data_IF_696640920978
#
_entry.id   IF_696640920978
#
_cell.length_a   1.000
_cell.length_b   1.000
_cell.length_c   1.000
_cell.angle_alpha   90.00
_cell.angle_beta   90.00
_cell.angle_gamma   90.00
#
_symmetry.space_group_name_H-M   'P 1'
#
loop_
_entity.id
_entity.type
_entity.pdbx_description
1 polymer ?
#
# COMPACT_ATOMS: atom_id res chain seq x y z
N UNK A 1 46.31 -33.17 27.29
CA UNK A 1 46.21 -32.95 26.25
C UNK A 1 44.62 -32.61 25.06
N UNK A 2 44.11 -33.64 25.22
CA UNK A 2 43.24 -34.14 24.06
C UNK A 2 41.95 -32.71 24.58
N UNK A 3 41.42 -32.24 25.93
CA UNK A 3 41.22 -31.11 26.69
C UNK A 3 41.13 -29.99 26.44
N UNK A 4 42.63 -29.29 26.26
CA UNK A 4 43.12 -28.41 25.34
C UNK A 4 42.71 -28.11 24.28
N UNK A 5 42.94 -29.03 23.28
CA UNK A 5 42.66 -28.87 22.50
C UNK A 5 40.89 -28.54 21.88
N UNK A 6 40.23 -29.42 22.40
CA UNK A 6 38.88 -29.85 22.33
C UNK A 6 38.27 -27.67 22.69
N UNK A 7 39.01 -27.38 24.06
CA UNK A 7 38.12 -25.90 24.22
C UNK A 7 39.02 -24.92 23.66
N UNK A 8 40.11 -25.57 22.93
CA UNK A 8 40.59 -24.19 21.45
C UNK A 8 39.42 -24.30 20.55
N UNK A 9 39.35 -25.21 19.75
CA UNK A 9 38.11 -26.24 18.93
C UNK A 9 36.79 -25.28 18.76
N UNK A 10 36.38 -25.40 20.37
CA UNK A 10 35.04 -24.74 20.98
C UNK A 10 34.98 -23.08 20.70
N UNK A 11 36.25 -22.45 20.91
CA UNK A 11 36.24 -21.23 21.05
C UNK A 11 36.30 -20.82 19.60
N UNK A 12 37.07 -21.47 18.53
CA UNK A 12 37.23 -21.19 17.23
C UNK A 12 35.43 -20.94 16.29
N UNK A 13 35.14 -22.05 16.72
CA UNK A 13 33.76 -22.22 16.34
C UNK A 13 32.64 -21.38 16.53
N UNK A 14 32.61 -20.98 18.21
CA UNK A 14 32.30 -20.17 18.46
C UNK A 14 31.73 -18.53 18.27
N UNK A 15 33.32 -18.32 18.06
CA UNK A 15 33.70 -16.94 17.48
C UNK A 15 33.66 -17.05 16.03
N UNK A 16 33.84 -17.84 14.93
CA UNK A 16 33.34 -17.77 13.82
C UNK A 16 31.98 -17.74 13.83
N UNK A 17 30.83 -18.89 14.32
CA UNK A 17 29.21 -18.83 14.01
C UNK A 17 28.86 -17.22 14.95
N UNK A 18 29.59 -16.54 15.65
CA UNK A 18 29.50 -15.21 16.43
C UNK A 18 29.39 -14.25 15.12
N UNK A 19 30.82 -14.00 14.66
CA UNK A 19 31.17 -13.37 12.82
C UNK A 19 30.20 -13.38 12.07
N UNK A 20 29.16 -15.03 11.73
CA UNK A 20 28.13 -14.78 10.65
C UNK A 20 27.25 -14.26 11.35
N UNK A 21 27.05 -15.10 12.23
CA UNK A 21 25.38 -13.59 12.97
C UNK A 21 25.53 -12.51 12.59
N UNK A 22 26.67 -11.63 12.98
CA UNK A 22 27.30 -10.67 12.86
C UNK A 22 26.84 -10.06 11.69
N UNK A 23 27.36 -10.92 10.52
CA UNK A 23 27.27 -10.63 9.35
C UNK A 23 26.03 -10.24 9.05
N UNK A 24 25.17 -11.11 9.12
CA UNK A 24 23.95 -11.67 8.79
C UNK A 24 22.99 -10.24 9.54
N UNK A 25 23.07 -9.83 10.89
CA UNK A 25 22.32 -9.21 10.93
C UNK A 25 22.65 -7.69 10.74
N UNK A 26 24.00 -7.02 10.20
CA UNK A 26 24.29 -6.23 9.58
C UNK A 26 23.67 -5.98 8.26
N UNK A 27 23.62 -7.09 7.39
CA UNK A 27 22.89 -7.33 5.99
C UNK A 27 21.17 -6.98 6.47
N UNK A 28 21.01 -7.85 7.26
CA UNK A 28 19.52 -7.54 7.51
C UNK A 28 19.07 -5.96 8.01
N UNK A 29 19.97 -5.78 8.81
CA UNK A 29 19.50 -4.13 9.34
C UNK A 29 19.92 -2.89 7.87
N UNK A 30 20.99 -3.57 7.21
CA UNK A 30 20.94 -2.50 5.99
C UNK A 30 19.76 -2.64 5.06
N UNK A 31 19.46 -3.40 5.20
CA UNK A 31 17.85 -4.37 4.40
C UNK A 31 16.80 -3.12 4.56
N UNK A 32 16.49 -3.60 5.83
CA UNK A 32 15.61 -2.60 7.00
C UNK A 32 15.47 -1.47 6.65
N UNK A 33 16.92 -0.77 6.69
CA UNK A 33 16.89 0.58 6.63
C UNK A 33 16.66 1.78 5.52
N UNK A 34 16.80 0.80 4.72
CA UNK A 34 16.50 1.06 2.62
C UNK A 34 15.24 1.14 2.75
N UNK A 35 14.46 -0.41 2.78
CA UNK A 35 13.02 0.11 2.72
C UNK A 35 12.27 0.81 3.43
N UNK A 36 12.48 1.08 4.75
CA UNK A 36 12.17 2.30 5.70
C UNK A 36 12.02 3.35 5.01
N UNK A 37 13.18 3.77 4.73
CA UNK A 37 13.45 4.78 3.82
C UNK A 37 12.47 5.42 2.48
N UNK A 38 12.40 4.24 2.29
CA UNK A 38 11.95 4.33 0.78
C UNK A 38 10.34 4.19 0.37
N UNK A 39 9.74 3.80 2.41
CA UNK A 39 7.94 3.55 2.18
C UNK A 39 8.01 4.63 2.81
N UNK A 40 8.90 5.34 4.01
CA UNK A 40 8.59 6.97 4.36
C UNK A 40 8.31 7.61 2.90
N UNK A 41 9.23 8.03 2.01
CA UNK A 41 9.15 8.85 1.08
C UNK A 41 7.91 8.77 0.41
N UNK A 42 7.49 7.47 0.01
CA UNK A 42 6.68 7.65 -0.51
C UNK A 42 5.02 8.03 0.39
N UNK A 43 5.32 7.67 1.63
CA UNK A 43 4.16 8.15 2.87
C UNK A 43 4.18 9.84 2.76
N UNK A 44 5.82 10.39 2.93
CA UNK A 44 5.69 11.36 2.64
C UNK A 44 4.74 12.59 1.13
N UNK A 45 5.41 12.13 0.31
CA UNK A 45 5.05 12.19 -0.86
C UNK A 45 3.32 12.66 -0.98
N UNK A 46 2.89 11.38 -0.56
CA UNK A 46 1.41 11.18 -0.82
C UNK A 46 0.78 12.07 0.57
N UNK A 47 1.31 12.31 1.26
CA UNK A 47 0.04 12.65 2.02
C UNK A 47 0.14 14.31 2.13
N UNK A 48 1.48 14.60 2.14
CA UNK A 48 1.99 16.32 1.32
C UNK A 48 1.12 16.42 0.37
N UNK A 49 1.00 15.74 -0.24
CA UNK A 49 -0.32 15.85 -1.45
C UNK A 49 -1.53 15.89 -0.82
N UNK A 50 -1.77 15.19 -0.78
CA UNK A 50 -3.37 15.20 -0.06
C UNK A 50 -3.97 15.98 1.39
N UNK A 51 -2.85 16.77 1.33
CA UNK A 51 -2.87 18.11 2.51
C UNK A 51 -3.04 19.25 1.74
N UNK A 52 -1.91 19.50 0.82
CA UNK A 52 -1.90 20.33 -0.10
C UNK A 52 -3.18 20.62 -0.72
N UNK A 53 -4.01 19.67 -1.42
CA UNK A 53 -5.04 19.52 -1.93
C UNK A 53 -6.56 19.31 -0.68
N UNK A 54 -6.62 19.58 -0.14
CA UNK A 54 -7.43 19.13 1.48
C UNK A 54 -8.28 18.15 1.13
N UNK A 55 -7.52 16.82 0.51
CA UNK A 55 -8.29 15.53 1.02
C UNK A 55 -7.71 15.03 2.39
N UNK A 56 -8.61 14.98 3.01
CA UNK A 56 -7.94 14.06 4.37
C UNK A 56 -8.02 12.46 4.22
N UNK A 57 -6.32 12.38 4.39
CA UNK A 57 -6.34 10.72 4.75
C UNK A 57 -6.46 9.75 6.34
N UNK A 58 -6.71 8.94 5.87
CA UNK A 58 -6.98 8.23 7.32
C UNK A 58 -6.63 7.05 7.27
N UNK A 59 -6.05 5.97 8.62
CA UNK A 59 -5.46 5.26 8.09
C UNK A 59 -6.48 4.10 8.54
N UNK A 60 -6.10 3.10 7.14
CA UNK A 60 -7.41 1.89 7.30
C UNK A 60 -6.58 0.77 7.55
N UNK A 61 -7.17 -0.45 8.71
CA UNK A 61 -6.38 -1.57 8.98
C UNK A 61 -6.97 -2.29 7.80
N UNK A 62 -6.20 -2.77 6.86
CA UNK A 62 -6.56 -4.40 6.04
C UNK A 62 -7.43 -5.00 6.21
N UNK A 63 -7.32 -5.77 7.53
CA UNK A 63 -8.60 -6.69 8.33
C UNK A 63 -10.11 -5.84 7.94
N UNK A 64 -10.23 -4.53 8.55
CA UNK A 64 -11.45 -3.96 8.19
C UNK A 64 -12.06 -4.18 6.65
N UNK A 65 -10.90 -3.84 5.56
CA UNK A 65 -11.18 -3.54 4.55
C UNK A 65 -11.76 -4.94 3.68
N UNK A 66 -10.67 -5.77 4.06
CA UNK A 66 -11.09 -7.13 3.98
C UNK A 66 -12.66 -7.35 4.35
N UNK A 67 -12.89 -6.94 5.36
CA UNK A 67 -13.97 -7.68 6.23
C UNK A 67 -14.85 -6.72 5.49
N UNK A 68 -15.55 -5.20 5.02
CA UNK A 68 -15.90 -4.44 4.08
C UNK A 68 -16.20 -5.33 3.25
N UNK A 69 -15.14 -6.08 2.19
CA UNK A 69 -15.22 -6.49 0.72
C UNK A 69 -16.30 -8.01 0.96
N UNK A 70 -15.87 -8.88 1.84
CA UNK A 70 -17.08 -10.24 2.27
C UNK A 70 -17.66 -9.75 2.78
N UNK A 71 -18.23 -8.93 3.25
CA UNK A 71 -19.44 -8.46 3.25
C UNK A 71 -20.37 -8.15 2.40
N UNK A 72 -19.98 -7.50 1.02
CA UNK A 72 -20.24 -6.97 -0.04
C UNK A 72 -20.43 -8.01 -0.98
N UNK A 73 -19.32 -9.08 -0.88
CA UNK A 73 -19.47 -10.15 -1.88
C UNK A 73 -20.51 -11.31 -1.09
N UNK A 74 -20.96 -11.41 0.14
CA UNK A 74 -22.15 -11.77 0.40
C UNK A 74 -23.81 -11.08 -0.10
N UNK A 75 -23.68 -10.03 -0.30
CA UNK A 75 -25.04 -8.87 -0.54
C UNK A 75 -25.05 -8.75 -1.78
N UNK A 76 -24.76 -10.02 -2.71
CA UNK A 76 -25.25 -10.66 -3.93
C UNK A 76 -24.72 -9.51 -5.19
N UNK A 77 -23.92 -8.54 -4.70
CA UNK A 77 -23.02 -7.65 -5.52
C UNK A 77 -22.10 -8.52 -6.65
N UNK A 78 -22.37 -9.15 -7.18
CA UNK A 78 -21.43 -10.24 -8.15
C UNK A 78 -20.93 -9.34 -9.55
N UNK A 79 -20.32 -8.54 -9.04
CA UNK A 79 -19.90 -7.75 -10.23
C UNK A 79 -18.45 -7.11 -10.48
N UNK A 80 -17.25 -6.60 -8.66
CA UNK A 80 -16.65 -5.96 -8.66
C UNK A 80 -15.28 -7.15 -8.68
N UNK A 81 -14.58 -6.92 -9.77
CA UNK A 81 -13.29 -7.73 -10.36
C UNK A 81 -12.04 -7.50 -9.48
N UNK A 82 -12.62 -8.35 -7.95
CA UNK A 82 -11.52 -8.15 -6.65
C UNK A 82 -10.06 -8.70 -6.69
N UNK A 83 -10.23 -9.89 -7.86
CA UNK A 83 -9.05 -10.10 -8.28
C UNK A 83 -8.17 -9.00 -8.90
N UNK A 84 -8.14 -8.19 -9.50
CA UNK A 84 -7.10 -7.28 -9.70
C UNK A 84 -5.99 -6.57 -8.36
N UNK A 85 -7.01 -5.89 -7.75
CA UNK A 85 -6.40 -5.89 -6.50
C UNK A 85 -5.09 -6.74 -5.81
N UNK A 86 -5.58 -8.09 -6.00
CA UNK A 86 -5.15 -9.25 -5.25
C UNK A 86 -3.58 -9.59 -6.23
N UNK A 87 -3.48 -9.71 -7.05
CA UNK A 87 -2.77 -9.51 -8.04
C UNK A 87 -1.45 -8.24 -8.06
N UNK A 88 -1.87 -7.40 -8.17
CA UNK A 88 -1.19 -5.94 -7.84
C UNK A 88 -0.32 -5.76 -6.89
N UNK A 89 -1.00 -6.32 -5.42
CA UNK A 89 -0.74 -6.07 -4.13
C UNK A 89 0.14 -7.19 -3.73
N UNK A 90 -0.07 -8.69 -4.23
CA UNK A 90 0.36 -9.76 -3.51
C UNK A 90 1.95 -9.78 -3.63
N UNK A 91 3.03 -10.30 -2.20
CA UNK A 91 3.91 -10.14 -2.02
C UNK A 91 4.62 -8.98 -1.60
N UNK A 92 3.77 -7.74 -1.80
CA UNK A 92 4.53 -6.13 -1.22
C UNK A 92 3.97 -5.78 -0.17
N UNK A 93 4.60 -4.73 0.56
CA UNK A 93 4.06 -3.92 1.59
C UNK A 93 3.50 -3.25 1.07
N UNK A 94 2.21 -3.04 1.78
CA UNK A 94 1.18 -2.42 1.64
C UNK A 94 0.77 -1.44 2.61
N UNK A 95 0.47 0.15 2.43
CA UNK A 95 0.22 0.88 3.28
C UNK A 95 -1.28 1.30 2.63
N UNK A 96 -2.53 1.17 3.37
CA UNK A 96 -4.08 0.89 3.14
C UNK A 96 -4.32 2.67 3.67
N UNK A 97 -4.33 3.67 3.00
CA UNK A 97 -5.22 4.81 3.86
C UNK A 97 -6.94 4.87 3.11
N UNK A 98 -7.45 5.81 3.43
CA UNK A 98 -9.10 5.53 2.99
C UNK A 98 -9.19 7.95 3.10
N UNK A 99 -10.44 8.02 1.92
CA UNK A 99 -10.68 9.57 2.12
C UNK A 99 -12.38 9.32 2.00
N UNK A 100 -13.31 10.15 2.29
CA UNK A 100 -14.23 10.37 1.64
C UNK A 100 -14.70 11.11 0.52
N UNK A 101 -15.50 10.62 0.12
CA UNK A 101 -16.03 11.05 -1.70
C UNK A 101 -16.06 12.28 -1.44
N UNK A 102 -16.91 12.79 -0.70
CA UNK A 102 -17.22 14.86 -0.68
C UNK A 102 -16.24 15.19 -0.41
N UNK A 103 -14.48 14.73 0.05
CA UNK A 103 -13.42 15.37 -0.23
C UNK A 103 -12.77 14.80 -1.31
N UNK A 104 -12.93 13.82 -2.40
CA UNK A 104 -12.40 13.21 -3.63
C UNK A 104 -13.25 13.37 -4.43
N UNK A 105 -13.54 15.07 -4.63
CA UNK A 105 -14.02 15.47 -5.69
C UNK A 105 -12.90 15.34 -7.35
N UNK A 106 -13.51 15.21 -8.26
CA UNK A 106 -12.18 14.68 -9.65
C UNK A 106 -11.73 16.03 -9.95
N UNK A 107 -11.99 17.42 -9.48
CA UNK A 107 -10.70 18.13 -9.97
C UNK A 107 -9.96 18.18 -8.70
N UNK A 108 -9.88 17.86 -7.36
CA UNK A 108 -9.57 17.79 -6.73
C UNK A 108 -8.03 16.04 -6.62
N UNK A 109 -8.74 15.46 -6.91
CA UNK A 109 -8.10 14.16 -7.36
C UNK A 109 -7.71 14.15 -8.37
N UNK A 110 -7.70 14.77 -9.67
CA UNK A 110 -6.72 15.02 -10.60
C UNK A 110 -5.55 15.80 -10.49
N UNK A 111 -5.96 16.99 -9.43
CA UNK A 111 -4.67 17.70 -9.26
C UNK A 111 -3.43 16.94 -8.10
N UNK A 112 -3.90 16.08 -7.16
CA UNK A 112 -3.31 14.90 -6.40
C UNK A 112 -2.47 14.17 -7.70
N UNK A 113 -3.23 13.26 -8.14
CA UNK A 113 -2.71 12.53 -9.13
C UNK A 113 -1.38 13.34 -10.08
N UNK A 114 -2.21 14.66 -10.47
CA UNK A 114 -0.69 15.05 -11.14
C UNK A 114 0.43 15.42 -10.37
N UNK A 115 -0.23 15.88 -9.19
CA UNK A 115 1.82 16.20 -8.33
C UNK A 115 1.98 14.92 -7.82
N UNK A 116 1.64 14.49 -7.73
CA UNK A 116 2.21 12.54 -7.64
C UNK A 116 2.82 12.13 -8.63
N UNK A 117 2.44 12.07 -9.96
CA UNK A 117 3.21 12.22 -11.02
C UNK A 117 4.46 12.86 -11.16
N UNK A 118 4.13 14.06 -10.84
CA UNK A 118 4.99 15.01 -11.57
C UNK A 118 6.32 14.72 -10.21
N UNK A 119 6.62 13.86 -9.74
CA UNK A 119 7.28 13.46 -8.57
C UNK A 119 7.95 12.26 -8.96
N UNK A 120 7.20 11.80 -10.00
CA UNK A 120 8.13 10.73 -10.54
C UNK A 120 7.69 9.31 -10.49
N UNK A 121 6.29 9.23 -9.43
CA UNK A 121 5.41 8.13 -9.06
C UNK A 121 4.12 7.57 -10.21
N UNK A 122 3.89 6.38 -10.43
CA UNK A 122 2.85 5.64 -11.14
C UNK A 122 1.62 5.80 -10.29
N UNK A 123 0.70 6.53 -10.83
CA UNK A 123 -1.06 6.42 -10.39
C UNK A 123 -1.80 5.88 -10.87
N UNK A 124 -2.77 4.77 -10.50
CA UNK A 124 -3.28 3.98 -10.95
C UNK A 124 -4.44 4.58 -10.46
N UNK A 125 -5.57 4.63 -11.13
CA UNK A 125 -6.85 4.94 -11.04
C UNK A 125 -7.86 4.07 -11.18
N UNK A 126 -8.62 3.96 -10.08
CA UNK A 126 -9.84 2.52 -10.44
C UNK A 126 -11.01 3.66 -10.35
N UNK A 127 -12.11 3.15 -11.56
CA UNK A 127 -13.57 4.07 -11.28
C UNK A 127 -14.13 3.38 -11.38
N UNK A 128 -15.40 2.94 -11.14
CA UNK A 128 -16.74 2.43 -11.17
C UNK A 128 -17.73 4.03 -11.51
N UNK A 129 -19.15 3.42 -11.95
CA UNK A 129 -20.21 3.69 -12.05
C UNK A 129 -20.85 4.51 -10.60
N UNK A 130 -21.18 5.55 -10.65
CA UNK A 130 -22.04 5.94 -9.32
C UNK A 130 -23.10 5.09 -9.00
N UNK A 131 -23.58 4.62 -8.34
CA UNK A 131 -24.19 3.81 -8.05
C UNK A 131 -25.73 4.41 -7.62
N UNK A 132 -25.33 6.26 -7.26
CA UNK A 132 -27.19 6.65 -6.60
C UNK A 132 -27.56 7.53 -7.91
N UNK A 133 -26.27 7.72 -8.76
CA UNK A 133 -27.05 8.23 -10.51
C UNK A 133 -27.47 6.51 -11.76
N UNK A 134 -26.95 6.03 -11.12
CA UNK A 134 -27.05 4.64 -12.31
C UNK A 134 -28.77 4.18 -12.01
N UNK A 135 -29.52 4.33 -11.19
CA UNK A 135 -30.76 4.58 -10.73
C UNK A 135 -31.66 5.49 -11.51
N UNK A 136 -30.77 6.13 -11.52
CA UNK A 136 -31.48 7.52 -12.75
C UNK A 136 -31.01 7.71 -14.22
N UNK A 137 -30.29 6.37 -14.66
CA UNK A 137 -29.79 6.19 -15.95
C UNK A 137 -28.79 6.95 -16.85
N UNK A 138 -28.50 7.42 -15.40
CA UNK A 138 -26.90 8.48 -15.73
C UNK A 138 -25.12 7.79 -15.33
N UNK A 139 -25.13 7.63 -16.04
CA UNK A 139 -23.84 6.64 -16.60
C UNK A 139 -22.33 8.00 -15.97
N UNK A 140 -22.52 8.30 -15.02
CA UNK A 140 -21.47 9.10 -13.88
C UNK A 140 -20.31 8.01 -13.86
N UNK A 141 -18.89 8.10 -13.70
CA UNK A 141 -17.64 7.50 -13.39
C UNK A 141 -16.98 7.90 -11.76
N UNK A 142 -17.26 7.54 -10.94
CA UNK A 142 -16.41 8.03 -9.83
C UNK A 142 -15.23 6.97 -9.02
N UNK A 143 -14.07 7.67 -8.96
CA UNK A 143 -12.76 7.38 -8.68
C UNK A 143 -13.01 6.68 -7.32
N UNK A 144 -12.85 5.06 -7.09
CA UNK A 144 -13.01 4.14 -5.74
C UNK A 144 -11.63 3.98 -5.29
N UNK A 145 -10.57 3.73 -6.14
CA UNK A 145 -9.54 3.35 -5.54
C UNK A 145 -8.39 4.22 -6.26
N UNK A 146 -7.61 4.38 -5.59
CA UNK A 146 -6.17 5.06 -6.10
C UNK A 146 -4.58 4.07 -5.43
N UNK A 147 -4.18 3.71 -6.30
CA UNK A 147 -2.92 2.76 -5.98
C UNK A 147 -1.34 3.60 -6.84
N UNK A 148 -0.68 4.21 -5.41
CA UNK A 148 0.49 5.01 -6.04
C UNK A 148 1.74 4.11 -5.55
N UNK A 149 2.69 3.82 -6.71
CA UNK A 149 3.68 2.74 -7.34
C UNK A 149 5.34 3.60 -7.56
N UNK A 150 5.98 3.06 -6.84
CA UNK A 150 7.02 4.09 -7.01
C UNK A 150 8.10 2.55 -8.43
N UNK A 151 8.10 3.26 -9.89
CA UNK A 151 8.16 2.16 -10.73
C UNK A 151 9.52 2.47 -10.61
N UNK A 152 10.65 3.40 -9.97
CA UNK A 152 12.08 3.58 -10.12
C UNK A 152 12.35 2.55 -9.25
N UNK A 153 12.05 1.87 -8.75
CA UNK A 153 12.87 0.92 -7.42
C UNK A 153 12.73 -0.39 -8.51
N UNK A 154 14.07 -0.77 -8.70
CA UNK A 154 13.98 -2.38 -9.15
C UNK A 154 13.03 -3.57 -8.56
N UNK A 155 12.52 -3.99 -9.47
CA UNK A 155 11.77 -5.13 -9.36
C UNK A 155 12.65 -6.02 -8.15
N UNK A 156 13.25 -6.31 -8.13
CA UNK A 156 14.47 -7.02 -6.98
C UNK A 156 13.92 -6.50 -5.16
N UNK A 157 13.35 -5.26 -5.25
CA UNK A 157 12.94 -4.53 -4.34
C UNK A 157 11.88 -4.53 -3.97
N UNK A 158 10.77 -5.21 -3.20
CA UNK A 158 9.47 -4.71 -3.01
C UNK A 158 9.04 -3.28 -2.57
N UNK A 159 8.49 -2.94 -3.77
CA UNK A 159 8.40 -1.40 -3.93
C UNK A 159 7.26 -1.27 -2.94
N UNK A 160 7.10 -0.30 -2.01
CA UNK A 160 6.21 0.01 -0.98
C UNK A 160 5.11 0.29 -1.79
N UNK A 161 3.59 -0.25 -2.04
CA UNK A 161 2.39 0.31 -2.24
C UNK A 161 1.35 1.10 -1.32
N UNK A 162 1.31 2.38 -2.11
CA UNK A 162 -0.04 3.17 -1.28
C UNK A 162 -1.35 2.53 -2.12
N UNK A 163 -2.40 2.25 -1.58
CA UNK A 163 -3.49 2.37 -1.54
C UNK A 163 -4.59 3.24 -1.18
N UNK A 164 -5.29 3.88 -1.31
CA UNK A 164 -5.98 4.91 -1.56
C UNK A 164 -7.61 4.30 -2.06
N UNK A 165 -7.97 4.33 -0.49
CA UNK A 165 -9.72 3.34 -0.74
C UNK A 165 -10.17 5.19 -0.30
N UNK A 166 -11.23 5.49 -1.40
CA UNK A 166 -12.40 6.58 -1.60
C UNK A 166 -13.92 6.11 -1.02
N UNK A 167 -14.59 6.38 0.14
CA UNK A 167 -15.90 6.13 0.56
C UNK A 167 -16.88 7.45 0.24
N UNK A 168 -18.00 6.29 -0.33
CA UNK A 168 -18.80 7.11 -1.02
C UNK A 168 -20.06 6.38 -0.34
N UNK A 169 -20.89 7.33 0.09
CA UNK A 169 -22.13 7.45 0.92
C UNK A 169 -23.07 6.63 0.05
N UNK A 170 -23.77 5.22 0.24
CA UNK A 170 -24.78 4.60 -0.63
C UNK A 170 -26.18 5.16 -0.01
N UNK A 171 -26.96 5.66 -0.58
CA UNK A 171 -28.08 6.03 -0.76
C UNK A 171 -29.04 4.39 -0.68
N UNK A 172 -29.04 4.29 0.92
CA UNK A 172 -30.06 3.13 1.00
C UNK A 172 -31.41 3.46 0.45
N UNK A 173 -31.96 3.10 -0.75
CA UNK A 173 -33.49 2.80 -1.58
C UNK A 173 -34.06 1.97 -0.05
N UNK A 174 -34.92 2.73 0.98
CA UNK A 174 -35.54 2.34 1.89
C UNK A 174 -37.08 1.67 1.38
#
# INVERSE_FOLDING_TARGET
>A
MLKTHLLFMICIVSGFLLTLQLISLQILLRKGHVEEKTSWNLLDVVTLNANRNSIPLFLIDSEVLSNISAKNAKSGDSGGDTSYCNVLCSGRKITHLATFGQFATQLLITRFVTAVKAKGFTVLKLEELDPTLVHYELEVSIPTHLIVIDENLHIDKMSHVIHIVIFYERIQST
#
